data_IF_025774038409
#
_entry.id   IF_025774038409
#
_cell.length_a   1.000
_cell.length_b   1.000
_cell.length_c   1.000
_cell.angle_alpha   90.00
_cell.angle_beta   90.00
_cell.angle_gamma   90.00
#
_symmetry.space_group_name_H-M   'P 1'
#
loop_
_entity.id
_entity.type
_entity.pdbx_description
1 polymer ?
#
# COMPACT_ATOMS: atom_id res chain seq x y z
N UNK A 1 10.80 0.62 5.37
CA UNK A 1 9.77 1.83 4.34
C UNK A 1 8.63 2.17 5.94
N UNK A 2 9.47 3.11 6.13
CA UNK A 2 8.89 3.67 7.57
C UNK A 2 7.39 4.66 7.15
N UNK A 3 6.16 4.18 8.00
CA UNK A 3 5.26 4.57 7.82
C UNK A 3 4.87 6.10 8.00
N UNK A 4 5.50 6.67 9.42
CA UNK A 4 5.76 7.60 9.56
C UNK A 4 6.12 8.66 9.08
N UNK A 5 7.14 8.32 8.01
CA UNK A 5 8.06 8.98 7.18
C UNK A 5 7.64 9.29 5.54
N UNK A 6 7.00 8.20 5.30
CA UNK A 6 7.10 7.77 4.02
C UNK A 6 5.63 7.32 2.92
N UNK A 7 4.77 7.69 4.14
CA UNK A 7 2.85 7.60 4.19
C UNK A 7 2.65 8.89 3.70
N UNK A 8 1.46 8.61 3.72
CA UNK A 8 0.61 9.79 3.46
C UNK A 8 0.33 10.63 4.41
N UNK A 9 1.36 10.24 5.59
CA UNK A 9 0.72 10.50 7.03
C UNK A 9 1.96 12.34 7.41
N UNK A 10 2.88 11.55 7.32
CA UNK A 10 4.17 12.73 7.63
C UNK A 10 5.43 12.20 6.56
N UNK A 11 6.10 13.39 6.44
CA UNK A 11 7.00 13.19 5.31
C UNK A 11 8.25 13.93 6.01
N UNK A 12 9.32 13.35 6.27
CA UNK A 12 10.36 13.93 7.45
C UNK A 12 10.14 14.79 8.63
N UNK A 13 8.62 14.63 9.21
CA UNK A 13 8.37 15.42 10.23
C UNK A 13 7.17 16.34 10.17
N UNK A 14 6.90 16.89 8.53
CA UNK A 14 5.91 17.58 8.19
C UNK A 14 5.03 17.06 7.87
N UNK A 15 3.89 17.34 8.02
CA UNK A 15 2.23 17.05 7.90
C UNK A 15 2.08 16.89 6.24
N UNK A 16 1.62 16.02 5.66
CA UNK A 16 0.94 16.01 4.56
C UNK A 16 -0.60 16.68 4.24
N UNK A 17 -0.50 17.32 2.84
CA UNK A 17 -2.52 17.24 3.22
C UNK A 17 -2.88 16.12 2.52
N UNK A 18 -1.94 14.96 2.29
CA UNK A 18 -2.57 13.75 1.79
C UNK A 18 -3.13 12.86 2.78
N UNK A 19 -2.58 13.41 4.17
CA UNK A 19 -3.38 12.97 5.89
C UNK A 19 -4.54 13.19 5.77
N UNK A 20 -5.23 14.41 5.53
CA UNK A 20 -6.52 14.69 5.49
C UNK A 20 -7.45 14.12 4.57
N UNK A 21 -6.84 14.33 3.13
CA UNK A 21 -7.39 13.86 1.90
C UNK A 21 -7.59 12.22 2.20
N UNK A 22 -6.43 11.52 2.41
CA UNK A 22 -6.98 9.85 3.08
C UNK A 22 -7.54 9.67 3.66
N UNK A 23 -7.60 10.41 4.95
CA UNK A 23 -8.77 9.72 6.28
C UNK A 23 -9.92 10.86 5.38
N UNK A 24 -10.50 11.39 4.57
CA UNK A 24 -11.63 11.85 4.27
C UNK A 24 -12.42 10.89 3.22
N UNK A 25 -11.22 10.36 2.66
CA UNK A 25 -11.82 8.87 1.41
C UNK A 25 -11.83 8.11 2.33
N UNK A 26 -11.19 7.85 3.17
CA UNK A 26 -11.31 5.84 3.59
C UNK A 26 -13.01 6.61 4.38
N UNK A 27 -13.07 7.79 5.14
CA UNK A 27 -14.33 7.75 5.64
C UNK A 27 -15.58 7.18 4.59
N UNK A 28 -15.15 8.14 3.60
CA UNK A 28 -16.26 7.88 2.46
C UNK A 28 -16.74 6.69 2.17
N UNK A 29 -15.41 6.04 1.60
CA UNK A 29 -15.68 4.31 0.98
C UNK A 29 -16.25 3.61 2.11
N UNK A 30 -15.77 3.77 3.66
CA UNK A 30 -15.98 3.12 4.70
C UNK A 30 -17.49 3.41 4.96
N UNK A 31 -18.12 4.40 4.52
CA UNK A 31 -19.15 4.85 5.13
C UNK A 31 -20.68 4.32 4.22
N UNK A 32 -20.20 3.47 3.00
CA UNK A 32 -20.99 2.79 1.93
C UNK A 32 -21.66 1.72 2.71
N UNK A 33 -23.04 2.18 2.43
CA UNK A 33 -23.94 0.66 2.61
C UNK A 33 -23.51 -0.58 1.95
N UNK A 34 -23.95 -1.94 2.66
CA UNK A 34 -23.77 -2.69 1.77
C UNK A 34 -24.78 -3.45 1.09
N UNK A 35 -24.57 -3.78 -0.32
CA UNK A 35 -25.32 -4.39 -1.10
C UNK A 35 -26.23 -4.88 -0.53
N UNK A 36 -27.36 -4.67 -0.30
CA UNK A 36 -29.08 -5.49 -0.37
C UNK A 36 -29.04 -6.83 -0.77
N UNK A 37 -28.93 -6.68 -1.45
CA UNK A 37 -29.08 -8.25 -2.50
C UNK A 37 -27.87 -9.48 -1.66
N UNK A 38 -26.86 -8.67 -1.23
CA UNK A 38 -25.75 -9.36 -0.12
C UNK A 38 -26.14 -9.76 0.74
N UNK A 39 -26.67 -8.71 1.66
CA UNK A 39 -26.92 -8.23 2.77
C UNK A 39 -27.82 -8.94 3.55
N UNK A 40 -28.97 -8.74 2.15
CA UNK A 40 -30.80 -8.86 2.52
C UNK A 40 -31.63 -8.02 2.75
N UNK A 41 -32.69 -7.82 1.85
CA UNK A 41 -33.55 -6.56 1.81
C UNK A 41 -34.02 -5.91 2.58
N UNK A 42 -34.12 -6.67 4.60
CA UNK A 42 -34.57 -6.10 6.00
C UNK A 42 -33.16 -5.69 6.50
N UNK A 43 -32.42 -6.04 6.43
CA UNK A 43 -31.02 -6.73 7.11
C UNK A 43 -29.84 -5.52 6.93
N UNK A 44 -29.53 -5.14 5.31
CA UNK A 44 -28.74 -4.09 5.06
C UNK A 44 -28.51 -2.64 5.60
N UNK A 45 -29.76 -2.02 6.30
CA UNK A 45 -29.39 -0.80 6.42
C UNK A 45 -29.05 -0.67 8.14
N UNK A 46 -30.22 -2.27 9.43
CA UNK A 46 -29.23 -2.10 10.16
C UNK A 46 -27.68 -2.19 10.33
N UNK A 47 -27.16 -3.32 9.65
CA UNK A 47 -26.48 -3.08 9.25
C UNK A 47 -25.03 -2.38 8.93
N UNK A 48 -25.56 -1.44 8.07
CA UNK A 48 -25.16 -0.36 7.79
C UNK A 48 -25.05 0.68 8.95
N UNK A 49 -26.42 1.23 9.42
CA UNK A 49 -25.81 1.75 10.56
C UNK A 49 -25.12 1.79 11.68
N UNK A 50 -24.97 0.11 12.10
CA UNK A 50 -24.52 -0.52 13.65
C UNK A 50 -22.80 0.14 12.59
N UNK A 51 -22.53 -0.44 11.52
CA UNK A 51 -21.20 -0.26 11.24
C UNK A 51 -21.18 1.62 11.09
N UNK A 52 -22.08 2.54 10.50
CA UNK A 52 -21.76 3.84 11.12
C UNK A 52 -21.49 4.47 12.33
N UNK A 53 -22.25 4.17 12.82
CA UNK A 53 -22.26 4.07 15.00
C UNK A 53 -20.67 3.77 15.18
N UNK A 54 -20.06 2.42 14.35
CA UNK A 54 -19.05 2.00 15.22
C UNK A 54 -17.61 2.25 14.45
N UNK A 55 -17.91 2.96 13.25
CA UNK A 55 -16.89 3.68 12.61
C UNK A 55 -16.00 4.79 12.82
N UNK A 56 -14.55 4.37 13.18
CA UNK A 56 -13.56 5.24 13.50
C UNK A 56 -13.54 6.53 12.47
N UNK A 57 -13.30 7.98 12.44
CA UNK A 57 -13.06 8.69 11.95
C UNK A 57 -11.09 8.69 12.05
N UNK A 58 -10.33 8.58 10.95
CA UNK A 58 -9.04 8.22 11.07
C UNK A 58 -8.40 9.68 11.25
N UNK A 59 -8.50 10.79 10.94
CA UNK A 59 -8.25 12.18 11.08
C UNK A 59 -7.58 12.60 12.53
N UNK A 60 -8.93 12.25 13.05
CA UNK A 60 -7.92 12.76 14.66
C UNK A 60 -7.19 11.95 15.13
N UNK A 61 -6.78 10.86 15.09
CA UNK A 61 -6.06 9.84 15.35
C UNK A 61 -4.58 10.35 15.06
N UNK A 62 -4.75 10.08 13.40
CA UNK A 62 -3.48 10.39 12.87
C UNK A 62 -2.69 12.07 13.26
N UNK A 63 -3.55 12.83 13.56
CA UNK A 63 -2.82 14.12 14.13
C UNK A 63 -2.37 14.13 15.47
N UNK A 64 -3.35 12.94 16.14
CA UNK A 64 -2.75 13.13 17.60
C UNK A 64 -1.26 12.26 17.68
N UNK A 65 -1.00 11.34 16.58
CA UNK A 65 -0.04 10.68 16.28
C UNK A 65 1.07 11.80 16.00
N UNK A 66 1.48 12.66 16.06
CA UNK A 66 2.21 13.68 15.48
C UNK A 66 4.28 13.67 15.48
N UNK A 67 4.69 12.67 16.21
CA UNK A 67 6.13 11.87 16.32
C UNK A 67 6.17 10.85 15.84
N UNK A 68 6.99 10.01 15.62
CA UNK A 68 7.44 8.64 15.36
C UNK A 68 7.44 8.00 16.54
N UNK A 69 5.99 7.48 16.81
CA UNK A 69 5.79 7.08 18.10
C UNK A 69 5.33 5.15 17.76
N UNK A 70 5.25 4.46 19.00
CA UNK A 70 4.76 3.18 19.09
C UNK A 70 3.48 2.80 17.68
N UNK A 71 2.73 3.88 17.63
CA UNK A 71 1.71 3.68 16.57
C UNK A 71 2.12 3.73 15.44
N UNK A 72 3.20 4.55 14.93
CA UNK A 72 4.08 4.27 13.56
C UNK A 72 4.45 3.04 13.55
N UNK A 73 5.54 2.98 14.73
CA UNK A 73 6.60 1.90 14.80
C UNK A 73 5.22 0.54 14.20
N UNK A 74 4.34 -0.13 14.55
CA UNK A 74 4.03 -1.31 14.12
C UNK A 74 3.61 -1.58 12.90
N UNK A 75 3.51 -0.31 11.97
CA UNK A 75 2.84 -0.62 10.62
C UNK A 75 4.29 -0.16 10.07
N UNK A 76 5.28 -0.35 10.34
CA UNK A 76 6.60 0.20 9.62
C UNK A 76 7.94 -1.14 9.28
N UNK A 77 7.91 -1.21 8.08
CA UNK A 77 8.68 -2.97 7.80
C UNK A 77 10.10 -2.45 8.26
N UNK A 78 10.99 -1.04 8.66
CA UNK A 78 12.08 -0.76 8.50
C UNK A 78 12.15 -1.41 10.20
N UNK A 79 11.25 -1.81 10.80
CA UNK A 79 11.55 -2.05 12.57
C UNK A 79 12.18 -3.36 12.58
N UNK A 80 11.72 -4.28 11.58
CA UNK A 80 12.63 -5.95 11.59
C UNK A 80 12.40 -6.12 9.60
N UNK A 81 13.12 -6.15 8.64
CA UNK A 81 12.72 -6.49 7.11
C UNK A 81 13.30 -7.73 7.26
N UNK A 82 13.96 -8.42 8.32
CA UNK A 82 14.45 -10.09 8.34
C UNK A 82 13.41 -10.97 8.40
N UNK A 83 11.99 -10.41 9.40
CA UNK A 83 10.79 -10.96 8.75
C UNK A 83 10.34 -11.47 7.87
N UNK A 84 10.56 -11.08 6.53
CA UNK A 84 10.25 -10.80 5.63
C UNK A 84 11.21 -11.81 4.75
N UNK A 85 9.98 -13.24 4.77
CA UNK A 85 10.79 -14.65 4.23
C UNK A 85 10.80 -14.92 2.52
N UNK A 86 9.35 -14.32 2.36
CA UNK A 86 8.98 -14.70 0.65
C UNK A 86 9.48 -13.72 0.19
N UNK A 87 9.44 -14.24 -0.91
CA UNK A 87 9.83 -13.63 -2.30
C UNK A 87 9.30 -12.65 -2.89
N UNK A 88 10.23 -11.16 -2.56
CA UNK A 88 9.25 -9.47 -3.05
C UNK A 88 10.14 -9.51 -4.65
N UNK A 89 8.65 -9.23 -5.26
CA UNK A 89 8.56 -8.04 -5.96
C UNK A 89 8.18 -7.00 -5.84
N UNK A 90 8.99 -5.92 -5.70
CA UNK A 90 8.35 -3.90 -5.70
C UNK A 90 8.40 -3.36 -6.99
N UNK A 91 7.24 -3.22 -7.12
CA UNK A 91 6.91 -2.42 -9.00
C UNK A 91 6.94 -0.84 -8.05
N UNK A 92 7.36 0.23 -8.70
CA UNK A 92 6.49 1.32 -8.75
C UNK A 92 7.25 2.52 -9.48
N UNK A 93 7.18 3.59 -8.98
CA UNK A 93 7.60 4.99 -9.87
C UNK A 93 8.21 6.03 -9.91
N UNK A 94 9.00 6.78 -10.63
CA UNK A 94 9.65 8.10 -9.92
C UNK A 94 8.90 8.89 -9.72
N UNK A 95 7.75 9.39 -10.53
CA UNK A 95 6.49 9.89 -10.20
C UNK A 95 5.54 9.76 -9.09
N UNK A 96 6.00 8.37 -8.56
CA UNK A 96 5.13 8.05 -7.39
C UNK A 96 5.48 8.58 -5.85
N UNK A 97 4.21 9.26 -4.77
CA UNK A 97 4.64 9.76 -3.93
C UNK A 97 5.58 8.97 -2.59
N UNK A 98 5.39 7.43 -2.77
CA UNK A 98 6.50 6.16 -2.31
C UNK A 98 7.64 5.57 -2.80
N UNK A 99 8.23 6.58 -3.77
CA UNK A 99 9.12 6.45 -4.95
C UNK A 99 10.44 5.81 -3.98
N UNK A 100 10.84 6.12 -2.62
CA UNK A 100 11.98 5.55 -1.64
C UNK A 100 11.49 3.91 -1.33
N UNK A 101 9.95 3.23 -1.45
CA UNK A 101 9.58 2.15 -1.01
C UNK A 101 11.03 0.86 -1.48
N UNK A 102 10.91 1.19 -2.74
CA UNK A 102 11.59 0.08 -3.62
C UNK A 102 12.93 -0.03 -3.34
N UNK A 103 13.68 1.18 -3.26
CA UNK A 103 14.75 1.24 -2.60
C UNK A 103 15.22 0.96 -1.12
N UNK A 104 14.29 0.82 -0.58
CA UNK A 104 14.54 0.47 0.98
C UNK A 104 14.04 -0.99 1.41
N UNK A 105 13.19 -2.06 -0.15
CA UNK A 105 12.43 -3.16 0.24
C UNK A 105 13.95 -3.46 -0.57
N UNK A 106 14.43 -3.51 -1.78
CA UNK A 106 15.53 -4.03 -2.53
C UNK A 106 16.86 -4.03 -1.33
N UNK A 107 16.66 -3.04 -1.25
CA UNK A 107 18.56 -2.98 0.31
C UNK A 107 18.62 -3.63 1.04
N UNK A 108 17.35 -3.83 1.90
CA UNK A 108 17.66 -4.31 3.43
C UNK A 108 16.77 -5.68 3.28
N UNK A 109 16.18 -6.07 2.71
CA UNK A 109 15.28 -7.46 2.68
C UNK A 109 16.27 -8.55 2.18
N UNK A 110 16.60 -9.80 2.56
CA UNK A 110 17.80 -10.65 2.71
C UNK A 110 16.88 -11.98 2.26
N UNK A 111 15.70 -12.09 2.10
CA UNK A 111 15.25 -13.15 1.01
C UNK A 111 15.41 -12.44 -0.66
N UNK A 112 14.64 -13.62 -1.05
CA UNK A 112 14.70 -12.97 -2.85
C UNK A 112 13.81 -11.75 -3.18
N UNK A 113 14.50 -10.49 -3.62
CA UNK A 113 13.95 -9.38 -3.80
C UNK A 113 14.53 -8.59 -5.05
N UNK A 114 13.25 -8.28 -5.49
CA UNK A 114 13.59 -7.52 -7.30
C UNK A 114 12.51 -6.41 -7.10
N UNK A 115 13.12 -5.07 -7.54
CA UNK A 115 12.85 -3.75 -7.88
C UNK A 115 12.39 -3.25 -9.12
N UNK A 116 11.32 -2.95 -9.81
CA UNK A 116 11.13 -2.78 -10.83
C UNK A 116 10.64 -0.92 -10.78
N UNK A 117 11.23 -0.07 -11.25
CA UNK A 117 11.22 1.32 -11.02
C UNK A 117 10.93 1.84 -12.19
N UNK A 118 9.62 2.65 -12.57
CA UNK A 118 9.67 3.15 -14.25
C UNK A 118 9.27 4.89 -13.62
N UNK A 119 8.89 5.33 -15.09
CA UNK A 119 8.69 6.98 -14.68
C UNK A 119 7.09 7.14 -14.14
N UNK A 120 6.36 5.88 -13.76
CA UNK A 120 5.27 6.26 -13.38
C UNK A 120 4.83 7.17 -12.58
N UNK A 121 3.46 7.78 -12.50
CA UNK A 121 2.87 7.90 -11.42
C UNK A 121 2.24 6.90 -10.22
N UNK A 122 1.37 6.65 -9.30
CA UNK A 122 0.52 5.86 -8.48
C UNK A 122 -0.56 5.22 -9.03
N UNK A 123 -0.06 4.38 -10.12
CA UNK A 123 -0.89 3.77 -10.95
C UNK A 123 -0.12 2.55 -11.11
N UNK A 124 -0.83 1.34 -12.19
CA UNK A 124 -0.61 0.20 -12.68
C UNK A 124 0.71 0.63 -13.37
N UNK A 125 1.52 -0.29 -13.80
CA UNK A 125 2.63 0.20 -14.79
C UNK A 125 2.29 0.12 -16.58
N UNK A 126 0.75 -0.92 -16.83
CA UNK A 126 0.51 -0.83 -18.15
C UNK A 126 -0.07 0.38 -18.50
N UNK A 127 -0.58 1.23 -17.32
CA UNK A 127 -1.59 2.14 -17.92
C UNK A 127 -1.30 2.89 -17.35
N UNK A 128 -0.70 3.33 -16.31
CA UNK A 128 -0.07 4.49 -15.77
C UNK A 128 0.65 5.75 -17.00
N UNK A 129 0.85 6.61 -16.70
CA UNK A 129 1.66 8.01 -17.28
C UNK A 129 2.41 8.55 -16.61
N UNK A 130 3.83 8.85 -16.34
CA UNK A 130 4.04 9.27 -18.26
C UNK A 130 5.00 7.85 -18.56
N UNK A 131 4.68 7.20 -20.23
CA UNK A 131 5.40 6.85 -20.58
C UNK A 131 6.90 6.63 -20.67
N UNK A 132 7.69 5.13 -20.79
CA UNK A 132 7.19 4.02 -21.56
C UNK A 132 6.31 3.48 -20.61
N UNK A 133 5.03 2.39 -20.82
CA UNK A 133 4.55 1.43 -19.96
C UNK A 133 5.44 0.02 -20.17
N UNK A 134 5.21 -0.44 -19.25
CA UNK A 134 5.44 -2.09 -19.48
C UNK A 134 4.30 -2.75 -19.14
N UNK A 135 4.72 -4.41 -19.34
CA UNK A 135 4.10 -5.65 -19.43
C UNK A 135 3.93 -5.97 -17.84
N UNK A 136 3.24 -5.23 -17.06
CA UNK A 136 2.72 -5.11 -15.62
C UNK A 136 2.68 -6.98 -15.35
N UNK A 137 1.35 -7.37 -15.67
CA UNK A 137 0.87 -8.83 -15.57
C UNK A 137 2.08 -9.91 -16.11
N UNK A 138 2.82 -9.72 -17.16
CA UNK A 138 4.03 -10.68 -17.75
C UNK A 138 4.96 -10.48 -16.66
N UNK A 139 5.59 -9.38 -16.07
CA UNK A 139 6.21 -9.11 -14.90
C UNK A 139 5.69 -9.89 -13.41
N UNK A 140 4.85 -9.74 -13.23
CA UNK A 140 4.20 -10.37 -11.98
C UNK A 140 3.80 -11.94 -12.01
N UNK A 141 3.05 -12.59 -13.56
CA UNK A 141 3.36 -13.74 -13.90
C UNK A 141 4.55 -14.75 -14.08
N UNK A 142 5.68 -13.96 -14.15
CA UNK A 142 6.70 -14.38 -14.46
C UNK A 142 7.45 -15.12 -12.90
N UNK A 143 7.43 -13.50 -12.17
CA UNK A 143 7.85 -13.92 -10.53
C UNK A 143 7.20 -14.72 -10.17
N UNK A 144 5.53 -14.92 -10.15
CA UNK A 144 4.73 -15.98 -9.66
C UNK A 144 4.95 -17.57 -10.13
N UNK A 145 5.09 -17.62 -11.57
CA UNK A 145 5.47 -18.80 -11.97
C UNK A 145 6.82 -19.39 -11.68
N UNK A 146 7.37 -18.11 -11.06
CA UNK A 146 8.67 -19.00 -10.47
C UNK A 146 8.70 -19.32 -9.44
N UNK A 147 8.47 -18.66 -8.13
CA UNK A 147 8.26 -18.53 -7.12
C UNK A 147 7.27 -19.51 -6.32
N UNK A 148 6.25 -19.47 -6.96
CA UNK A 148 4.92 -20.49 -6.85
C UNK A 148 4.87 -21.64 -7.47
N UNK A 149 5.45 -21.41 -8.80
CA UNK A 149 5.20 -23.46 -9.23
C UNK A 149 6.67 -23.97 -9.95
N UNK A 150 8.18 -23.31 -9.50
CA UNK A 150 9.28 -23.85 -10.00
C UNK A 150 9.08 -23.69 -11.21
N UNK A 151 8.63 -22.43 -12.07
CA UNK A 151 8.34 -22.50 -13.19
C UNK A 151 10.47 -21.49 -14.01
N UNK A 152 11.11 -22.20 -14.76
CA UNK A 152 12.30 -21.58 -14.86
C UNK A 152 11.84 -20.31 -16.26
N UNK A 153 11.94 -19.36 -15.04
CA UNK A 153 11.56 -17.85 -16.18
C UNK A 153 12.63 -16.76 -15.88
N UNK A 154 13.90 -17.20 -15.29
CA UNK A 154 15.00 -16.12 -15.42
C UNK A 154 15.09 -14.93 -14.45
N UNK A 155 14.14 -14.64 -13.54
CA UNK A 155 13.63 -13.72 -12.43
C UNK A 155 14.10 -13.68 -11.69
N UNK A 156 15.40 -14.49 -11.34
CA UNK A 156 16.27 -14.72 -10.31
C UNK A 156 17.84 -13.72 -10.36
N UNK A 157 17.55 -13.23 -11.40
CA UNK A 157 18.91 -13.04 -12.50
C UNK A 157 18.68 -11.32 -12.22
#
# INVERSE_FOLDING_TARGET
VDRYADDIHYKGGCLLNENFGWASTMLSYSSRPPDPLIAGDNRWRDLWLRRLENQSFLLPLWLSHQHRDAYWKRGSICEDFSAIKAAVLSIGGWHDGYRNAISHLVTNIEAPVKGIVGPWIHKYPHYAAPKPAIGFLQEALRWWDHWLKGAETGVEA
#
